data_IF_597386352294
#
_entry.id   IF_597386352294
#
_cell.length_a   1.000
_cell.length_b   1.000
_cell.length_c   1.000
_cell.angle_alpha   90.00
_cell.angle_beta   90.00
_cell.angle_gamma   90.00
#
_symmetry.space_group_name_H-M   'P 1'
#
loop_
_entity.id
_entity.type
_entity.pdbx_description
1 polymer ?
#
# COMPACT_ATOMS: atom_id res chain seq x y z
N UNK A 1 11.96 -15.42 11.26
CA UNK A 1 11.11 -16.63 10.50
C UNK A 1 10.14 -15.51 9.96
N UNK A 2 9.81 -15.14 8.52
CA UNK A 2 9.27 -14.82 7.71
C UNK A 2 7.18 -15.96 8.08
N UNK A 3 6.41 -15.71 8.68
CA UNK A 3 5.59 -16.86 8.64
C UNK A 3 4.90 -16.46 7.52
N UNK A 4 5.05 -18.15 6.66
CA UNK A 4 4.77 -18.00 5.40
C UNK A 4 3.03 -17.92 5.73
N UNK A 5 2.31 -17.15 4.38
CA UNK A 5 0.85 -17.03 4.55
C UNK A 5 0.54 -18.35 4.24
N UNK A 6 -0.89 -18.59 4.89
CA UNK A 6 -1.74 -19.88 4.97
C UNK A 6 -2.98 -18.87 4.93
N UNK A 7 -3.44 -19.71 3.46
CA UNK A 7 -4.97 -19.40 3.61
C UNK A 7 -5.95 -20.03 4.50
N UNK A 8 -7.09 -19.45 4.80
CA UNK A 8 -8.12 -20.34 4.88
C UNK A 8 -8.50 -21.65 4.12
N UNK A 9 -8.39 -22.65 4.69
CA UNK A 9 -8.32 -24.11 4.28
C UNK A 9 -9.52 -24.23 3.03
N UNK A 10 -10.34 -23.86 3.34
CA UNK A 10 -11.99 -23.33 2.06
C UNK A 10 -11.89 -22.53 1.06
N UNK A 11 -10.83 -21.69 1.69
CA UNK A 11 -10.81 -20.50 0.69
C UNK A 11 -9.49 -20.16 -0.16
N UNK A 12 -9.32 -21.33 -0.41
CA UNK A 12 -7.59 -21.48 -1.26
C UNK A 12 -7.86 -20.88 -2.83
N UNK A 13 -9.35 -20.71 -3.19
CA UNK A 13 -9.69 -20.19 -4.80
C UNK A 13 -9.09 -18.65 -4.67
N UNK A 14 -8.70 -17.95 -5.84
CA UNK A 14 -7.91 -16.89 -5.34
C UNK A 14 -8.97 -15.40 -5.82
N UNK A 15 -10.03 -16.18 -6.56
CA UNK A 15 -11.06 -15.35 -6.51
C UNK A 15 -12.25 -15.37 -4.93
N UNK A 16 -11.95 -16.45 -4.44
CA UNK A 16 -12.58 -16.30 -3.18
C UNK A 16 -11.89 -15.18 -2.14
N UNK A 17 -10.41 -15.33 -2.20
CA UNK A 17 -9.27 -14.73 -1.31
C UNK A 17 -9.48 -12.60 -2.14
N UNK A 18 -9.61 -12.69 -3.26
CA UNK A 18 -10.27 -11.31 -3.17
C UNK A 18 -11.10 -10.59 -2.78
N UNK A 19 -12.60 -11.41 -2.67
CA UNK A 19 -13.64 -10.73 -2.76
C UNK A 19 -14.13 -10.79 -1.23
N UNK A 20 -13.67 -11.66 -0.58
CA UNK A 20 -13.57 -11.90 1.03
C UNK A 20 -13.55 -11.15 2.19
N UNK A 21 -12.47 -9.98 2.08
CA UNK A 21 -12.14 -8.84 2.64
C UNK A 21 -13.37 -7.88 2.59
N UNK A 22 -14.03 -7.85 1.42
CA UNK A 22 -15.24 -6.99 0.97
C UNK A 22 -16.47 -7.38 2.11
N UNK A 23 -16.08 -8.82 2.24
CA UNK A 23 -17.50 -9.35 3.38
C UNK A 23 -16.92 -9.32 5.02
N UNK A 24 -15.72 -9.55 5.23
CA UNK A 24 -15.16 -9.57 6.53
C UNK A 24 -14.96 -8.03 7.32
N UNK A 25 -14.62 -7.28 6.15
CA UNK A 25 -14.01 -5.70 6.61
C UNK A 25 -15.22 -5.00 5.88
N UNK A 26 -16.89 -4.56 5.94
CA UNK A 26 -17.23 -3.66 5.47
C UNK A 26 -17.71 -2.53 6.03
N UNK A 27 -16.88 -2.23 7.04
CA UNK A 27 -17.14 -0.70 8.12
C UNK A 27 -15.83 -0.70 8.46
N UNK A 28 -15.51 0.19 8.31
CA UNK A 28 -14.20 1.10 8.92
C UNK A 28 -14.77 1.13 10.82
N UNK A 29 -13.66 0.43 11.52
CA UNK A 29 -13.41 0.96 12.86
C UNK A 29 -13.08 2.29 13.39
N UNK A 30 -11.97 2.91 12.27
CA UNK A 30 -11.49 4.05 12.39
C UNK A 30 -12.12 4.94 11.90
N UNK A 31 -12.87 6.05 12.63
CA UNK A 31 -13.72 7.79 12.15
C UNK A 31 -12.26 8.30 11.73
N UNK A 32 -12.27 8.47 10.23
CA UNK A 32 -11.05 9.06 9.94
C UNK A 32 -10.90 11.13 9.70
N UNK A 33 -9.89 11.84 10.17
CA UNK A 33 -10.11 12.83 10.48
C UNK A 33 -9.49 13.40 8.97
N UNK A 34 -10.21 13.97 8.38
CA UNK A 34 -10.04 14.81 7.28
C UNK A 34 -9.50 15.52 7.37
N UNK A 35 -8.16 15.98 6.03
CA UNK A 35 -7.86 17.22 5.90
C UNK A 35 -7.69 17.28 3.93
N UNK A 36 -7.81 18.65 3.54
CA UNK A 36 -7.84 18.82 2.06
C UNK A 36 -6.11 19.11 1.96
N UNK A 37 -5.35 18.69 0.99
CA UNK A 37 -4.30 19.63 0.89
C UNK A 37 -4.12 20.13 -0.63
N UNK A 38 -3.89 21.23 -0.30
CA UNK A 38 -3.70 22.02 -2.25
C UNK A 38 -2.59 21.55 -2.60
N UNK A 39 -2.61 21.55 -4.01
CA UNK A 39 -1.95 20.98 -4.62
C UNK A 39 -1.06 22.41 -5.65
N UNK A 40 0.38 22.11 -5.86
CA UNK A 40 0.97 23.76 -6.58
C UNK A 40 -0.08 23.91 -7.64
N UNK A 41 -0.66 23.07 -8.30
CA UNK A 41 -1.36 23.22 -9.55
C UNK A 41 -3.04 23.73 -9.59
N UNK A 42 -2.81 24.07 -8.25
CA UNK A 42 -4.44 24.45 -7.95
C UNK A 42 -5.45 23.55 -7.64
N UNK A 43 -4.97 22.14 -8.13
CA UNK A 43 -5.77 21.00 -7.40
C UNK A 43 -5.88 20.89 -6.06
N UNK A 44 -6.20 19.23 -5.93
CA UNK A 44 -6.40 18.96 -4.34
C UNK A 44 -6.11 17.56 -4.74
N UNK A 45 -5.72 17.08 -2.84
CA UNK A 45 -6.03 15.76 -2.51
C UNK A 45 -6.16 15.74 -1.24
N UNK A 46 -7.27 14.61 -1.21
CA UNK A 46 -7.87 14.79 0.79
C UNK A 46 -7.00 13.27 1.16
N UNK A 47 -7.03 13.64 2.38
CA UNK A 47 -6.02 13.09 3.49
C UNK A 47 -7.52 12.33 4.61
N UNK A 48 -7.19 11.00 4.88
CA UNK A 48 -7.50 10.81 5.22
C UNK A 48 -7.22 10.29 6.96
N UNK A 49 -6.74 10.67 8.10
CA UNK A 49 -6.06 10.27 9.45
C UNK A 49 -6.29 9.21 9.99
N UNK A 50 -6.00 8.62 10.63
CA UNK A 50 -6.08 7.83 12.17
C UNK A 50 -6.80 8.28 13.36
N UNK A 51 -5.70 9.75 13.42
CA UNK A 51 -5.86 10.63 14.38
C UNK A 51 -5.25 12.26 14.22
N UNK A 52 -6.04 13.05 14.72
CA UNK A 52 -5.45 14.28 14.56
C UNK A 52 -3.50 14.52 14.32
N UNK A 53 -2.98 14.70 13.10
CA UNK A 53 -1.86 14.42 12.96
C UNK A 53 -1.07 15.60 13.97
N UNK A 54 -1.59 16.89 14.00
CA UNK A 54 -1.17 17.80 14.91
C UNK A 54 -1.02 17.13 16.33
N UNK A 55 -1.36 16.12 17.20
CA UNK A 55 -1.42 15.72 18.14
C UNK A 55 -0.32 14.70 18.01
N UNK A 56 -0.26 14.10 16.93
CA UNK A 56 0.28 12.88 16.48
C UNK A 56 2.03 12.84 15.56
N UNK A 57 2.18 14.01 15.76
CA UNK A 57 3.37 14.34 14.80
C UNK A 57 4.70 14.09 15.12
N UNK A 58 4.84 13.84 16.31
CA UNK A 58 5.99 12.30 17.01
C UNK A 58 5.96 11.37 16.52
N UNK A 59 4.73 10.77 16.11
CA UNK A 59 4.76 9.09 16.13
C UNK A 59 5.58 8.50 14.86
N UNK A 60 5.93 7.40 14.60
CA UNK A 60 6.37 6.82 13.40
C UNK A 60 5.32 6.74 12.42
N UNK A 61 4.87 6.98 11.26
CA UNK A 61 3.98 7.70 10.09
C UNK A 61 4.17 6.31 9.16
N UNK A 62 2.60 5.77 8.90
CA UNK A 62 2.44 5.01 7.68
C UNK A 62 1.61 5.59 6.62
N UNK A 63 1.95 6.26 5.85
CA UNK A 63 1.53 6.34 4.51
C UNK A 63 0.91 5.43 3.63
N UNK A 64 -0.49 5.42 2.94
CA UNK A 64 -1.15 4.30 2.56
C UNK A 64 -1.69 4.77 1.07
N UNK A 65 -1.37 4.46 0.06
CA UNK A 65 -1.52 4.35 -1.61
C UNK A 65 -2.38 3.21 -2.34
N UNK A 66 -4.00 3.87 -2.35
CA UNK A 66 -4.75 2.65 -2.56
C UNK A 66 -4.57 2.83 -4.11
N UNK A 67 -5.83 1.30 -4.31
CA UNK A 67 -5.53 0.90 -5.65
C UNK A 67 -6.60 2.02 -6.65
N UNK A 68 -6.69 1.02 -7.48
CA UNK A 68 -7.49 1.60 -9.08
C UNK A 68 -8.63 1.82 -8.19
N UNK A 69 -9.35 3.22 -8.44
CA UNK A 69 -10.86 3.66 -7.81
C UNK A 69 -11.26 3.10 -6.60
N UNK A 70 -10.17 3.00 -5.46
CA UNK A 70 -10.25 2.92 -4.15
C UNK A 70 -10.07 4.36 -3.36
N UNK A 71 -10.30 4.47 -2.51
CA UNK A 71 -10.29 5.14 -1.60
C UNK A 71 -9.97 4.53 -0.11
N UNK A 72 -10.82 5.44 0.99
CA UNK A 72 -10.96 5.17 2.30
C UNK A 72 -11.33 4.13 2.75
N UNK A 73 -12.64 4.37 2.28
CA UNK A 73 -13.57 2.86 2.77
C UNK A 73 -13.22 1.33 1.67
N UNK A 74 -12.08 1.23 1.39
CA UNK A 74 -11.68 0.03 0.82
C UNK A 74 -11.11 -0.56 1.67
N UNK A 75 -11.54 -2.04 1.70
CA UNK A 75 -11.26 -2.77 3.18
C UNK A 75 -9.77 -3.11 3.60
N UNK A 76 -8.53 -3.01 2.29
CA UNK A 76 -7.25 -3.11 2.86
C UNK A 76 -6.62 -2.06 3.72
N UNK A 77 -7.38 -0.64 2.95
CA UNK A 77 -7.06 0.97 3.39
C UNK A 77 -7.24 1.24 4.73
N UNK A 78 -8.64 1.20 5.39
CA UNK A 78 -8.61 1.54 6.76
C UNK A 78 -8.36 -0.11 7.56
N UNK A 79 -8.23 -0.87 7.11
CA UNK A 79 -7.62 -2.41 7.82
C UNK A 79 -5.91 -1.76 7.70
N UNK A 80 -5.31 -1.48 7.00
CA UNK A 80 -4.10 -1.07 7.65
C UNK A 80 -3.61 0.29 8.15
N UNK A 81 -5.09 1.29 7.94
CA UNK A 81 -4.99 2.55 8.80
C UNK A 81 -4.97 2.12 10.24
N UNK A 82 -5.94 1.23 10.51
CA UNK A 82 -6.17 0.28 11.99
C UNK A 82 -5.08 -0.61 12.61
N UNK A 83 -4.03 -1.23 11.53
CA UNK A 83 -2.91 -1.73 12.01
C UNK A 83 -2.13 -0.75 12.11
N UNK A 84 -2.09 0.55 11.59
CA UNK A 84 -1.11 1.34 12.07
C UNK A 84 -1.30 2.56 13.49
N UNK A 85 -2.52 2.38 13.91
CA UNK A 85 -3.28 2.75 15.41
C UNK A 85 -2.83 1.75 16.22
N UNK A 86 -2.98 0.76 15.74
CA UNK A 86 -2.30 -0.49 16.87
C UNK A 86 -1.03 -0.70 17.02
N UNK A 87 -0.26 -0.20 16.18
CA UNK A 87 1.13 0.08 16.40
C UNK A 87 1.75 0.76 16.77
N UNK A 88 0.76 1.83 17.28
CA UNK A 88 1.70 3.56 17.94
C UNK A 88 1.62 4.19 16.71
N UNK A 89 1.23 4.01 15.33
CA UNK A 89 1.76 4.84 14.43
C UNK A 89 0.65 5.66 14.18
N UNK A 90 1.08 6.97 13.51
CA UNK A 90 -0.08 8.04 12.78
C UNK A 90 0.10 7.52 11.66
N UNK A 91 -1.25 6.77 10.94
CA UNK A 91 -1.74 6.47 9.42
C UNK A 91 -2.05 7.39 9.00
N UNK A 92 -2.14 7.45 7.71
CA UNK A 92 -2.82 8.04 6.67
C UNK A 92 -3.02 7.39 5.15
N UNK A 93 -4.61 7.61 5.31
CA UNK A 93 -4.85 7.36 3.82
C UNK A 93 -4.97 8.81 2.71
N UNK A 94 -3.71 8.59 1.90
CA UNK A 94 -3.64 9.53 0.64
C UNK A 94 -4.69 8.96 -0.21
N UNK A 95 -5.32 10.41 -0.50
CA UNK A 95 -6.63 9.70 -2.15
C UNK A 95 -6.02 10.61 -2.98
N UNK A 96 -5.66 9.71 -4.18
CA UNK A 96 -5.55 10.57 -5.78
C UNK A 96 -6.81 11.07 -5.88
N UNK A 97 -6.74 11.83 -6.68
CA UNK A 97 -7.37 12.80 -7.33
C UNK A 97 -8.74 12.49 -7.85
N UNK A 98 -9.57 13.03 -7.39
CA UNK A 98 -10.92 12.43 -7.86
C UNK A 98 -11.46 11.24 -7.03
N UNK A 99 -10.61 10.73 -6.08
CA UNK A 99 -10.89 9.47 -5.74
C UNK A 99 -11.90 9.64 -3.79
N UNK A 100 -12.18 10.75 -3.42
CA UNK A 100 -12.20 10.85 -2.24
C UNK A 100 -13.73 11.13 -2.12
N UNK A 101 -14.32 11.07 -3.41
CA UNK A 101 -15.81 11.57 -3.58
C UNK A 101 -16.45 12.76 -4.37
N UNK A 102 -15.02 13.75 -4.19
CA UNK A 102 -15.22 14.43 -5.07
C UNK A 102 -14.18 14.86 -6.40
N UNK A 103 -15.01 15.32 -7.19
CA UNK A 103 -14.13 15.69 -8.76
C UNK A 103 -12.80 16.24 -8.40
N UNK A 104 -11.25 15.88 -8.68
CA UNK A 104 -10.39 17.43 -8.61
C UNK A 104 -10.58 18.23 -10.07
N UNK A 105 -10.03 19.47 -9.55
CA UNK A 105 -10.55 20.52 -10.16
C UNK A 105 -10.10 20.74 -11.84
N UNK A 106 -8.12 20.11 -11.64
CA UNK A 106 -7.79 20.17 -12.65
C UNK A 106 -8.33 18.85 -13.90
N UNK A 107 -7.57 19.20 -15.11
CA UNK A 107 -7.92 18.10 -16.42
C UNK A 107 -6.82 16.72 -15.97
N UNK A 108 -5.70 16.90 -15.48
CA UNK A 108 -5.18 16.02 -14.99
C UNK A 108 -6.06 14.88 -14.04
N UNK A 109 -5.63 13.59 -14.12
CA UNK A 109 -6.18 12.77 -13.13
C UNK A 109 -5.45 12.05 -12.98
N UNK A 110 -5.49 10.73 -11.73
CA UNK A 110 -4.31 10.19 -11.15
C UNK A 110 -3.82 9.01 -12.21
N UNK A 111 -2.80 8.09 -12.51
CA UNK A 111 -2.58 6.61 -12.99
C UNK A 111 -1.33 6.52 -12.36
N UNK A 112 -0.87 5.13 -12.96
CA UNK A 112 -0.59 3.92 -12.26
C UNK A 112 1.62 4.20 -11.98
N UNK A 113 1.77 5.74 -13.27
CA UNK A 113 3.28 6.30 -12.84
C UNK A 113 3.01 7.66 -11.99
N UNK A 114 1.77 8.31 -11.61
CA UNK A 114 1.78 9.73 -11.51
C UNK A 114 2.46 9.61 -10.00
N UNK A 115 3.50 10.38 -9.97
CA UNK A 115 4.56 9.79 -8.77
C UNK A 115 4.75 11.75 -8.00
N UNK A 116 4.25 12.60 -8.73
CA UNK A 116 4.77 13.86 -8.10
C UNK A 116 3.11 14.50 -7.23
N UNK A 117 2.13 13.92 -7.11
CA UNK A 117 1.05 13.96 -5.80
C UNK A 117 1.45 13.41 -4.50
N UNK A 118 2.56 12.44 -4.70
CA UNK A 118 2.82 11.62 -3.88
C UNK A 118 4.25 11.93 -2.94
N UNK A 119 4.73 12.68 -4.11
CA UNK A 119 6.13 13.01 -4.00
C UNK A 119 5.92 14.48 -3.24
N UNK A 120 5.02 15.66 -3.40
CA UNK A 120 4.51 16.88 -2.71
C UNK A 120 4.17 16.35 -1.44
N UNK A 121 3.47 15.08 -1.36
CA UNK A 121 2.40 14.82 -0.33
C UNK A 121 3.77 14.20 0.60
N UNK A 122 4.52 13.58 0.57
CA UNK A 122 5.68 13.55 1.38
C UNK A 122 6.79 14.41 1.90
N UNK A 123 6.70 15.35 0.87
CA UNK A 123 7.70 16.87 1.22
C UNK A 123 6.57 17.66 2.50
N UNK A 124 5.61 17.91 2.20
CA UNK A 124 4.47 18.18 2.69
C UNK A 124 4.56 17.63 4.30
N UNK A 125 4.34 16.68 4.41
CA UNK A 125 4.00 15.95 5.51
C UNK A 125 5.57 16.11 6.36
N UNK A 126 7.01 15.84 5.71
CA UNK A 126 8.34 16.23 6.59
C UNK A 126 8.20 17.71 7.15
N UNK A 127 7.94 18.81 6.28
CA UNK A 127 8.11 20.39 6.34
C UNK A 127 6.98 20.59 7.33
N UNK A 128 5.73 19.82 7.64
CA UNK A 128 4.31 20.15 8.15
C UNK A 128 4.41 20.14 9.58
N UNK A 129 4.92 18.41 9.92
CA UNK A 129 5.11 17.77 11.37
C UNK A 129 6.40 17.08 11.42
N UNK A 130 7.19 17.58 11.23
CA UNK A 130 9.10 17.46 11.25
C UNK A 130 9.21 15.92 10.47
N UNK A 131 10.54 15.43 10.71
CA UNK A 131 11.05 14.01 10.11
C UNK A 131 10.88 13.39 11.62
N UNK A 132 9.85 12.70 11.33
CA UNK A 132 9.41 11.60 12.13
C UNK A 132 9.97 10.25 11.09
N UNK A 133 10.40 9.09 11.74
CA UNK A 133 10.46 8.02 10.66
C UNK A 133 8.96 7.47 10.15
N UNK A 134 8.65 7.71 8.54
CA UNK A 134 8.08 7.54 7.81
C UNK A 134 8.19 6.42 6.40
N UNK A 135 7.29 5.34 6.70
CA UNK A 135 6.65 4.41 5.96
C UNK A 135 5.77 4.51 4.84
N UNK A 136 5.55 3.53 3.83
CA UNK A 136 4.62 3.75 2.88
C UNK A 136 3.86 2.52 2.68
N UNK A 137 2.62 2.16 2.21
CA UNK A 137 2.18 1.00 1.46
C UNK A 137 1.25 1.20 0.48
N UNK A 138 1.86 0.53 -0.92
CA UNK A 138 0.81 0.69 -1.63
C UNK A 138 0.45 -0.54 -2.48
N UNK A 139 -1.08 -0.47 -2.70
CA UNK A 139 -1.55 -1.67 -3.29
C UNK A 139 -2.00 -1.77 -4.36
N UNK A 140 -1.80 -2.55 -5.20
CA UNK A 140 -2.38 -2.68 -6.56
C UNK A 140 -1.68 -1.16 -7.38
N UNK A 141 -2.60 -0.88 -8.07
CA UNK A 141 -2.24 0.76 -9.21
C UNK A 141 -1.13 1.34 -8.10
N UNK A 142 -1.61 1.72 -6.68
CA UNK A 142 -1.06 2.34 -5.43
C UNK A 142 0.85 1.61 -5.21
N UNK A 143 0.54 0.56 -5.56
CA UNK A 143 1.96 -0.33 -5.46
C UNK A 143 2.70 -0.13 -6.30
N UNK A 144 2.48 -0.26 -7.58
CA UNK A 144 3.26 0.09 -9.06
C UNK A 144 3.72 1.79 -8.92
N UNK A 145 3.21 3.16 -8.35
CA UNK A 145 3.05 4.02 -8.67
C UNK A 145 4.34 4.35 -7.18
N UNK A 146 3.69 3.53 -5.77
CA UNK A 146 4.90 3.69 -4.78
C UNK A 146 6.25 2.98 -5.41
N UNK A 147 6.46 2.31 -6.23
CA UNK A 147 7.91 1.28 -6.97
C UNK A 147 8.52 2.21 -7.92
N UNK A 148 8.02 3.05 -8.73
CA UNK A 148 7.85 3.98 -9.44
C UNK A 148 8.10 5.51 -8.50
N UNK A 149 7.85 5.66 -7.42
CA UNK A 149 8.58 6.97 -6.73
C UNK A 149 9.77 6.46 -6.09
N UNK A 150 10.08 5.17 -5.14
CA UNK A 150 11.21 4.91 -4.98
C UNK A 150 12.37 5.23 -5.75
N UNK A 151 12.31 4.68 -6.59
CA UNK A 151 13.05 4.21 -7.95
C UNK A 151 13.59 5.28 -8.36
N UNK A 152 12.97 6.56 -9.07
CA UNK A 152 13.03 7.80 -9.21
C UNK A 152 13.53 9.20 -8.27
N UNK A 153 13.11 8.33 -7.01
CA UNK A 153 13.68 9.32 -5.55
C UNK A 153 15.19 8.64 -5.36
N UNK A 154 15.08 7.59 -5.40
CA UNK A 154 16.35 6.78 -5.07
C UNK A 154 16.41 7.36 -3.32
N UNK A 155 17.66 7.78 -3.04
CA UNK A 155 18.07 7.75 -1.54
C UNK A 155 17.52 9.07 -1.37
N UNK A 156 16.85 10.04 -2.20
CA UNK A 156 16.20 11.38 -1.83
C UNK A 156 14.82 11.09 -1.30
N UNK A 157 14.46 9.83 -1.28
CA UNK A 157 12.67 9.18 -1.14
C UNK A 157 12.55 10.03 0.35
N UNK A 158 11.88 10.74 0.42
CA UNK A 158 10.59 11.04 1.61
C UNK A 158 10.41 10.01 2.64
N UNK A 159 10.73 8.90 2.06
CA UNK A 159 10.22 7.43 3.41
C UNK A 159 11.25 6.57 3.99
N UNK A 160 11.15 5.90 4.65
CA UNK A 160 12.84 5.34 5.32
C UNK A 160 12.47 3.98 4.61
N UNK A 161 11.02 3.37 4.43
CA UNK A 161 10.45 1.77 4.04
C UNK A 161 9.57 1.85 3.20
N UNK A 162 9.54 1.06 2.34
CA UNK A 162 8.25 0.98 1.29
C UNK A 162 7.60 -0.87 1.14
N UNK A 163 6.44 -0.79 1.03
CA UNK A 163 5.58 -2.00 0.77
C UNK A 163 4.71 -1.97 -0.54
N UNK A 164 5.12 -2.44 -1.31
CA UNK A 164 4.19 -3.25 -2.59
C UNK A 164 3.42 -4.34 -2.13
N UNK A 165 2.13 -4.10 -2.62
CA UNK A 165 1.33 -5.23 -2.79
C UNK A 165 0.36 -5.50 -3.62
N UNK A 166 0.68 -6.65 -4.39
CA UNK A 166 0.01 -7.05 -5.33
C UNK A 166 -0.02 -5.83 -6.46
N UNK A 167 1.26 -5.20 -6.97
CA UNK A 167 1.22 -4.68 -7.63
C UNK A 167 1.49 -4.59 -9.35
N UNK A 168 0.37 -4.03 -10.44
CA UNK A 168 0.43 -4.49 -11.99
C UNK A 168 2.30 -3.56 -12.27
N UNK A 169 3.59 -4.60 -11.78
CA UNK A 169 4.49 -4.09 -11.98
C UNK A 169 4.49 -4.36 -13.96
N UNK A 170 4.30 -4.58 -14.58
CA UNK A 170 4.05 -4.64 -15.82
C UNK A 170 2.89 -4.73 -16.10
N UNK A 171 2.20 -3.01 -16.70
CA UNK A 171 0.91 -2.72 -17.03
C UNK A 171 0.55 -3.55 -18.00
N UNK A 172 1.40 -2.92 -19.24
CA UNK A 172 0.30 -4.42 -20.34
C UNK A 172 0.14 -5.45 -20.22
N UNK A 173 0.74 -6.32 -19.51
CA UNK A 173 0.50 -7.57 -19.71
C UNK A 173 -0.23 -7.74 -18.32
N UNK A 174 -0.42 -7.11 -17.43
CA UNK A 174 -1.67 -7.01 -16.28
C UNK A 174 -3.07 -6.80 -17.44
N UNK A 175 -2.54 -5.29 -17.96
CA UNK A 175 -3.87 -5.01 -18.84
C UNK A 175 -4.73 -6.49 -20.02
N UNK A 176 -3.90 -6.90 -20.51
CA UNK A 176 -4.13 -8.05 -21.58
C UNK A 176 -4.98 -9.24 -20.52
N UNK A 177 -3.79 -9.69 -19.48
CA UNK A 177 -4.42 -10.25 -18.35
C UNK A 177 -5.82 -10.30 -17.68
N UNK A 178 -6.63 -8.96 -17.49
CA UNK A 178 -8.02 -8.42 -17.49
C UNK A 178 -8.73 -8.73 -18.58
N UNK A 179 -8.44 -8.87 -19.61
CA UNK A 179 -9.17 -9.14 -21.08
C UNK A 179 -9.33 -10.82 -21.29
N UNK A 180 -8.79 -11.47 -20.04
CA UNK A 180 -9.35 -12.76 -20.15
C UNK A 180 -10.08 -13.59 -19.23
N UNK A 181 -10.69 -14.63 -19.33
CA UNK A 181 -11.68 -15.40 -18.52
C UNK A 181 -12.10 -14.61 -17.82
N UNK A 182 -12.29 -15.38 -16.28
CA UNK A 182 -13.25 -14.37 -15.26
C UNK A 182 -12.52 -12.85 -14.77
N UNK A 183 -11.38 -12.64 -15.19
CA UNK A 183 -10.74 -11.71 -14.74
C UNK A 183 -11.60 -10.27 -15.69
N UNK A 184 -12.44 -10.49 -16.40
CA UNK A 184 -13.15 -9.56 -17.47
C UNK A 184 -14.35 -8.84 -16.53
N UNK A 185 -14.59 -9.80 -15.41
CA UNK A 185 -15.86 -9.60 -14.73
C UNK A 185 -15.21 -8.01 -13.29
N UNK A 186 -14.33 -8.34 -12.84
CA UNK A 186 -13.01 -7.51 -12.63
C UNK A 186 -12.76 -6.45 -13.27
N UNK A 187 -12.38 -6.65 -14.19
CA UNK A 187 -12.19 -5.34 -15.54
C UNK A 187 -13.55 -4.90 -15.53
N UNK A 188 -14.74 -5.05 -15.89
CA UNK A 188 -15.64 -4.30 -16.22
C UNK A 188 -16.11 -3.38 -14.01
N UNK A 189 -15.63 -3.95 -13.61
CA UNK A 189 -16.49 -3.70 -11.79
C UNK A 189 -15.24 -2.20 -12.04
N UNK A 190 -13.92 -2.49 -12.54
CA UNK A 190 -13.20 -1.48 -12.64
C UNK A 190 -12.68 -0.08 -13.70
N UNK A 191 -13.61 -0.63 -14.33
CA UNK A 191 -14.41 0.32 -15.44
C UNK A 191 -15.27 1.36 -15.55
N UNK A 192 -16.21 0.58 -14.62
CA UNK A 192 -17.58 1.62 -14.19
C UNK A 192 -17.08 1.94 -13.17
N UNK A 193 -16.43 2.14 -12.26
CA UNK A 193 -15.52 2.90 -11.59
C UNK A 193 -15.13 4.20 -11.87
N UNK A 194 -13.82 4.06 -12.89
CA UNK A 194 -13.51 4.93 -13.94
C UNK A 194 -14.47 5.36 -14.28
N UNK A 195 -15.73 5.23 -15.18
CA UNK A 195 -16.35 5.72 -15.89
C UNK A 195 -17.89 6.54 -14.79
N UNK A 196 -17.74 6.03 -14.16
CA UNK A 196 -18.61 6.68 -12.84
C UNK A 196 -17.82 8.07 -12.09
N UNK A 197 -16.70 8.45 -12.05
CA UNK A 197 -15.52 9.08 -11.81
C UNK A 197 -15.56 10.55 -12.80
N UNK A 198 -15.09 9.46 -13.83
CA UNK A 198 -14.95 10.23 -15.35
C UNK A 198 -16.18 11.33 -15.48
N UNK A 199 -17.45 10.52 -15.49
CA UNK A 199 -18.72 11.16 -15.67
C UNK A 199 -19.33 12.50 -14.58
N UNK A 200 -18.63 11.92 -13.20
CA UNK A 200 -19.12 13.31 -12.25
C UNK A 200 -17.96 14.07 -12.81
N UNK A 201 -16.92 14.26 -13.12
CA UNK A 201 -16.20 15.04 -13.54
C UNK A 201 -16.43 16.38 -14.39
N UNK A 202 -16.82 15.42 -15.86
CA UNK A 202 -17.55 15.87 -16.80
C UNK A 202 -18.95 16.46 -16.28
N UNK A 203 -19.32 16.41 -15.53
CA UNK A 203 -21.00 16.97 -15.61
C UNK A 203 -20.77 18.16 -14.51
N UNK A 204 -19.43 18.06 -13.49
CA UNK A 204 -18.90 18.89 -12.72
C UNK A 204 -18.19 20.16 -13.36
N UNK A 205 -17.44 19.92 -14.35
CA UNK A 205 -15.98 20.72 -15.32
C UNK A 205 -16.47 20.51 -16.54
N UNK A 206 -17.58 20.42 -17.67
CA UNK A 206 -17.17 20.36 -18.82
C UNK A 206 -16.33 20.61 -19.64
N UNK A 207 -15.96 19.76 -20.32
CA UNK A 207 -14.48 20.06 -21.37
C UNK A 207 -13.53 19.44 -20.42
N UNK A 208 -13.48 19.05 -19.27
CA UNK A 208 -12.35 18.64 -18.82
C UNK A 208 -11.81 17.43 -18.91
N UNK A 209 -12.12 16.39 -19.84
CA UNK A 209 -11.89 15.41 -20.37
C UNK A 209 -12.04 15.25 -22.11
N UNK A 210 -11.07 14.35 -22.88
CA UNK A 210 -11.23 14.68 -24.26
C UNK A 210 -12.15 13.81 -24.69
N UNK A 211 -12.89 13.89 -24.14
CA UNK A 211 -14.51 12.76 -24.70
C UNK A 211 -15.72 13.37 -24.02
N UNK A 212 -16.76 12.77 -24.90
CA UNK A 212 -18.00 13.60 -23.94
C UNK A 212 -18.65 12.43 -23.76
N UNK A 213 -19.54 12.64 -22.95
CA UNK A 213 -20.35 11.23 -21.68
C UNK A 213 -21.02 10.31 -22.86
N UNK A 214 -21.64 10.40 -24.09
CA UNK A 214 -21.83 9.04 -25.06
C UNK A 214 -20.47 8.72 -25.51
N UNK A 215 -19.68 9.08 -25.62
CA UNK A 215 -18.04 8.45 -25.96
C UNK A 215 -17.59 7.41 -25.10
N UNK A 216 -17.94 8.28 -23.52
CA UNK A 216 -17.43 7.50 -22.71
C UNK A 216 -17.93 5.99 -21.63
N UNK A 217 -19.45 6.45 -22.12
CA UNK A 217 -20.55 5.27 -21.69
C UNK A 217 -20.13 3.86 -23.32
N UNK A 218 -19.61 4.06 -24.08
CA UNK A 218 -19.24 3.10 -25.57
C UNK A 218 -17.93 2.65 -24.66
N UNK A 219 -16.67 3.04 -24.26
CA UNK A 219 -15.72 2.45 -23.78
C UNK A 219 -15.96 1.02 -23.35
N UNK A 220 -15.07 -0.11 -23.35
CA UNK A 220 -15.41 -1.74 -22.76
C UNK A 220 -14.20 -2.34 -22.58
N UNK A 221 -13.19 -1.49 -22.08
CA UNK A 221 -12.02 -1.84 -21.55
C UNK A 221 -11.00 -0.88 -21.08
N UNK A 222 -10.33 -1.52 -20.12
CA UNK A 222 -9.65 -0.21 -19.48
C UNK A 222 -8.47 0.30 -19.93
N UNK A 223 -8.25 -0.41 -21.33
CA UNK A 223 -7.14 -0.10 -22.20
C UNK A 223 -7.30 0.99 -23.02
N UNK A 224 -8.73 1.02 -23.37
CA UNK A 224 -9.75 1.89 -24.83
C UNK A 224 -9.89 3.27 -23.36
N UNK A 225 -10.15 3.17 -21.84
CA UNK A 225 -10.37 4.43 -20.77
C UNK A 225 -8.81 5.18 -21.08
N UNK A 226 -7.48 4.03 -21.07
CA UNK A 226 -6.15 4.43 -20.58
C UNK A 226 -5.69 5.69 -22.13
N UNK A 227 -6.49 4.82 -23.37
CA UNK A 227 -5.66 5.48 -24.70
C UNK A 227 -6.25 6.46 -24.92
N UNK A 228 -7.89 6.75 -24.97
CA UNK A 228 -8.85 8.13 -25.02
C UNK A 228 -8.43 9.14 -24.07
N UNK A 229 -8.46 8.86 -22.71
CA UNK A 229 -8.46 9.43 -21.46
C UNK A 229 -6.87 9.86 -20.66
N UNK A 230 -6.29 8.69 -20.03
CA UNK A 230 -5.31 8.32 -19.31
C UNK A 230 -3.76 9.16 -20.56
N UNK A 231 -3.51 8.55 -21.43
CA UNK A 231 -2.63 8.84 -22.21
C UNK A 231 -2.63 10.20 -22.57
N UNK A 232 -3.95 11.09 -23.65
CA UNK A 232 -3.93 12.05 -24.14
C UNK A 232 -3.98 12.91 -23.25
N UNK A 233 -4.00 13.15 -21.61
CA UNK A 233 -4.27 13.92 -20.91
C UNK A 233 -2.83 14.21 -20.40
N UNK A 234 -2.09 12.91 -20.16
CA UNK A 234 -1.12 13.10 -19.40
C UNK A 234 0.44 13.02 -20.77
N UNK A 235 0.29 13.40 -21.87
CA UNK A 235 0.99 13.63 -22.87
C UNK A 235 1.75 12.26 -23.34
N UNK A 236 1.03 11.03 -23.60
CA UNK A 236 1.43 9.70 -24.15
C UNK A 236 0.75 9.88 -24.99
N UNK A 237 1.52 9.56 -25.77
CA UNK A 237 1.30 8.83 -27.01
C UNK A 237 -0.04 8.01 -27.43
N UNK A 238 -0.06 7.07 -26.79
CA UNK A 238 -1.40 5.92 -26.58
C UNK A 238 -1.14 5.21 -25.24
N UNK A 239 -1.72 4.00 -25.15
CA UNK A 239 -2.27 3.74 -23.89
C UNK A 239 -0.88 2.61 -23.75
N UNK A 240 -0.23 2.24 -25.39
CA UNK A 240 1.52 1.50 -24.98
C UNK A 240 2.02 2.24 -24.59
N UNK A 241 2.41 3.23 -24.85
CA UNK A 241 3.56 3.93 -24.71
C UNK A 241 3.56 4.72 -22.98
N UNK A 242 2.11 4.69 -22.19
CA UNK A 242 1.86 5.03 -21.08
C UNK A 242 2.22 3.88 -20.03
N UNK A 243 2.08 2.31 -20.44
CA UNK A 243 2.05 1.36 -20.16
C UNK A 243 3.43 1.05 -19.76
N UNK A 244 4.54 1.29 -21.02
CA UNK A 244 5.73 1.46 -21.33
C UNK A 244 6.72 2.02 -20.24
N UNK A 245 6.05 3.79 -20.15
CA UNK A 245 6.40 4.50 -19.16
C UNK A 245 6.66 4.30 -17.82
N UNK A 246 5.15 3.73 -17.55
CA UNK A 246 4.87 3.67 -16.16
C UNK A 246 4.90 2.38 -15.43
N UNK A 247 5.31 1.34 -16.27
CA UNK A 247 5.86 0.13 -15.28
C UNK A 247 6.80 -0.19 -14.41
N UNK A 248 6.35 -0.28 -13.37
CA UNK A 248 7.57 -0.07 -12.14
C UNK A 248 8.98 -1.07 -12.42
N UNK A 249 8.05 -2.83 -13.22
CA UNK A 249 9.29 -3.83 -12.88
C UNK A 249 10.67 -3.43 -13.92
N UNK A 250 10.96 -2.52 -14.28
CA UNK A 250 11.83 -2.20 -14.99
C UNK A 250 13.30 -1.36 -14.23
N UNK A 251 12.30 -0.32 -13.52
CA UNK A 251 12.94 0.41 -12.80
C UNK A 251 13.11 -0.45 -11.36
N UNK A 252 12.67 -1.32 -11.16
CA UNK A 252 13.07 -1.87 -9.35
C UNK A 252 14.40 -1.94 -9.39
N UNK A 253 15.22 -1.93 -10.18
CA UNK A 253 16.71 -2.10 -9.95
C UNK A 253 17.72 -0.65 -9.39
N UNK A 254 16.41 0.05 -9.42
CA UNK A 254 17.07 1.92 -8.80
C UNK A 254 16.55 1.88 -7.42
N UNK A 255 15.83 1.13 -6.71
CA UNK A 255 15.01 1.21 -5.44
C UNK A 255 16.44 0.73 -4.92
N UNK A 256 16.80 2.19 -3.52
CA UNK A 256 17.74 2.17 -3.19
C UNK A 256 17.54 2.27 -1.32
N UNK A 257 15.86 2.48 -1.12
CA UNK A 257 15.26 2.44 0.27
C UNK A 257 14.78 0.65 0.55
N UNK A 258 14.71 0.18 1.62
CA UNK A 258 14.15 -0.81 1.82
C UNK A 258 13.12 -0.77 1.33
N UNK A 259 12.84 -2.24 0.78
CA UNK A 259 11.38 -2.20 0.09
C UNK A 259 11.24 -4.14 0.27
N UNK A 260 9.65 -4.18 0.26
CA UNK A 260 9.33 -5.19 0.57
C UNK A 260 8.35 -5.33 -0.87
N UNK A 261 8.40 -6.26 -1.60
CA UNK A 261 6.89 -6.59 -2.82
C UNK A 261 6.23 -8.08 -1.81
N UNK A 262 5.23 -8.25 -2.29
CA UNK A 262 4.46 -9.40 -1.96
C UNK A 262 3.27 -8.80 -2.96
N UNK A 263 3.24 -10.41 -3.61
CA UNK A 263 2.33 -11.00 -4.74
C UNK A 263 2.05 -12.18 -4.51
N UNK A 264 0.95 -12.85 -4.69
CA UNK A 264 0.18 -14.17 -4.86
C UNK A 264 0.26 -14.57 -5.91
N UNK A 265 0.49 -15.92 -6.45
CA UNK A 265 0.92 -16.38 -7.42
C UNK A 265 -0.19 -16.93 -8.36
N UNK A 266 -1.27 -17.10 -7.47
CA UNK A 266 -2.92 -17.17 -7.91
C UNK A 266 -3.54 -15.63 -7.97
N UNK A 267 -2.65 -14.49 -8.35
CA UNK A 267 -3.11 -13.13 -8.10
C UNK A 267 -4.34 -13.26 -9.84
N UNK A 268 -5.18 -12.92 -10.03
CA UNK A 268 -6.57 -13.32 -10.71
C UNK A 268 -6.18 -11.99 -11.75
N UNK A 269 -5.20 -11.08 -11.57
CA UNK A 269 -5.79 -9.49 -12.03
C UNK A 269 -3.72 -9.43 -12.33
N UNK A 270 -2.84 -10.38 -12.31
CA UNK A 270 -1.29 -10.43 -12.68
C UNK A 270 -1.35 -11.39 -13.67
N UNK A 271 -0.43 -10.98 -14.07
CA UNK A 271 0.29 -11.91 -15.57
C UNK A 271 1.66 -12.48 -14.92
N UNK A 272 1.97 -13.44 -15.76
CA UNK A 272 3.66 -14.13 -14.75
C UNK A 272 4.74 -13.09 -15.20
N UNK A 273 4.51 -12.41 -16.50
CA UNK A 273 5.58 -11.14 -16.29
C UNK A 273 5.72 -10.11 -15.16
N UNK A 274 5.01 -9.80 -14.62
CA UNK A 274 5.03 -9.24 -13.33
C UNK A 274 6.22 -10.04 -12.18
N UNK A 275 6.32 -10.79 -12.64
CA UNK A 275 7.50 -11.71 -10.99
C UNK A 275 9.00 -11.08 -12.18
N UNK A 276 9.47 -10.38 -11.24
CA UNK A 276 11.28 -10.04 -11.40
C UNK A 276 12.19 -11.07 -11.47
N UNK A 277 12.82 -10.73 -12.32
CA UNK A 277 14.19 -11.79 -12.01
C UNK A 277 15.02 -11.48 -10.88
N UNK A 278 14.90 -12.43 -9.81
CA UNK A 278 15.26 -12.04 -8.75
C UNK A 278 17.03 -11.48 -8.53
N UNK A 279 18.11 -12.12 -9.57
CA UNK A 279 19.14 -11.73 -9.98
C UNK A 279 19.39 -10.11 -9.81
N UNK A 280 18.61 -9.58 -10.49
CA UNK A 280 18.64 -8.19 -10.90
C UNK A 280 17.97 -7.33 -9.79
N UNK A 281 17.30 -7.60 -8.82
CA UNK A 281 16.80 -7.26 -7.79
C UNK A 281 17.84 -6.50 -6.65
N UNK A 282 17.74 -5.35 -5.86
CA UNK A 282 18.53 -5.06 -5.28
C UNK A 282 18.80 -5.68 -3.71
N UNK A 283 20.14 -5.52 -2.94
CA UNK A 283 20.03 -5.98 -1.98
C UNK A 283 18.86 -5.88 -0.41
N UNK A 284 18.58 -4.61 -1.01
CA UNK A 284 17.27 -3.88 0.19
C UNK A 284 15.76 -3.96 -0.26
N UNK A 285 15.17 -4.84 -1.53
CA UNK A 285 14.51 -5.12 -1.94
C UNK A 285 14.44 -6.39 -1.72
N UNK A 286 13.40 -6.88 -0.90
CA UNK A 286 12.74 -7.93 -0.69
C UNK A 286 11.80 -8.60 -1.52
N UNK A 287 11.49 -9.58 -1.99
CA UNK A 287 10.28 -9.95 -2.42
C UNK A 287 9.74 -11.25 -2.34
N UNK A 288 8.52 -11.37 -1.96
CA UNK A 288 7.81 -12.19 -1.38
C UNK A 288 6.69 -12.64 -2.49
N UNK A 289 6.60 -13.77 -2.47
CA UNK A 289 5.82 -14.57 -3.59
C UNK A 289 5.41 -15.65 -2.29
N UNK A 290 4.00 -15.52 -2.26
CA UNK A 290 3.23 -16.37 -1.74
C UNK A 290 1.96 -17.47 -2.80
N UNK A 291 1.59 -18.76 -2.75
CA UNK A 291 1.29 -19.88 -3.79
C UNK A 291 -0.34 -19.36 -4.25
N UNK A 292 -0.78 -18.90 -2.67
CA UNK A 292 -2.68 -18.21 -2.88
C UNK A 292 -2.21 -16.94 -2.28
N UNK A 293 -3.52 -15.79 -2.44
CA UNK A 293 -3.44 -14.71 -1.70
C UNK A 293 -4.59 -13.47 -2.23
N UNK A 294 -5.01 -14.00 -4.03
CA UNK A 294 -6.36 -13.76 -4.71
C UNK A 294 -5.42 -12.09 -5.01
N UNK A 295 -6.24 -11.33 -5.24
CA UNK A 295 -5.64 -9.60 -5.42
C UNK A 295 -6.01 -9.11 -4.08
N UNK A 296 -4.53 -8.71 -3.57
CA UNK A 296 -4.60 -8.28 -2.20
C UNK A 296 -5.60 -8.53 -1.34
N UNK A 297 -6.25 -9.76 -1.22
CA UNK A 297 -6.53 -10.70 -0.34
C UNK A 297 -6.13 -10.97 0.93
N UNK A 298 -5.52 -11.97 0.83
CA UNK A 298 -4.62 -12.75 1.77
C UNK A 298 -5.63 -12.92 3.30
N UNK A 299 -6.14 -13.78 2.94
CA UNK A 299 -7.60 -13.83 4.19
C UNK A 299 -6.91 -15.11 4.43
N UNK A 300 -6.86 -15.41 6.04
CA UNK A 300 -5.75 -16.26 6.79
C UNK A 300 -6.54 -16.45 7.99
N UNK A 301 -6.38 -17.59 9.12
CA UNK A 301 -7.23 -17.97 10.27
C UNK A 301 -8.45 -19.04 10.01
N UNK A 302 -9.54 -18.37 10.36
CA UNK A 302 -10.64 -19.68 10.28
C UNK A 302 -12.26 -18.79 9.91
N UNK A 303 -12.90 -19.68 9.42
CA UNK A 303 -14.16 -18.70 9.12
C UNK A 303 -14.97 -18.17 10.40
N UNK A 304 -14.95 -18.65 11.92
CA UNK A 304 -15.49 -17.81 12.90
C UNK A 304 -14.01 -16.56 13.23
N UNK A 305 -13.13 -16.75 12.92
CA UNK A 305 -12.06 -15.81 13.19
C UNK A 305 -10.95 -15.69 11.90
N UNK A 306 -11.53 -14.83 10.97
CA UNK A 306 -10.74 -14.64 9.83
C UNK A 306 -9.54 -13.43 9.91
N UNK A 307 -8.66 -13.43 9.73
CA UNK A 307 -7.29 -12.67 9.97
C UNK A 307 -7.15 -11.92 8.39
N UNK A 308 -6.78 -10.78 8.51
CA UNK A 308 -6.03 -10.42 7.53
C UNK A 308 -5.22 -9.97 7.38
N UNK A 309 -3.70 -11.39 6.80
CA UNK A 309 -2.65 -11.64 7.07
C UNK A 309 -1.30 -10.19 7.29
N UNK A 310 -2.18 -9.54 5.51
CA UNK A 310 -1.34 -8.36 5.79
C UNK A 310 -1.07 -7.53 6.37
N UNK A 311 -2.12 -7.14 7.31
CA UNK A 311 -2.43 -6.07 8.56
C UNK A 311 -1.47 -6.13 9.84
N UNK A 312 -1.03 -7.49 9.43
CA UNK A 312 0.10 -8.21 10.54
C UNK A 312 1.55 -8.07 10.26
N UNK A 313 1.40 -8.99 8.53
CA UNK A 313 2.99 -8.74 7.75
C UNK A 313 3.61 -7.33 7.88
N UNK A 314 2.58 -7.24 7.56
CA UNK A 314 3.36 -5.32 6.62
C UNK A 314 3.86 -4.68 8.45
N UNK A 315 3.10 -4.30 9.30
CA UNK A 315 3.25 -3.57 10.43
C UNK A 315 4.75 -4.38 10.80
N UNK A 316 4.37 -5.97 10.96
CA UNK A 316 6.25 -6.92 11.61
C UNK A 316 7.09 -6.46 10.77
N UNK A 317 7.05 -6.25 8.97
CA UNK A 317 8.27 -5.76 8.30
C UNK A 317 8.77 -4.45 8.85
N UNK A 318 7.58 -3.41 8.91
CA UNK A 318 8.04 -2.46 8.89
C UNK A 318 8.77 -1.74 10.36
N UNK A 319 8.19 -2.60 11.27
CA UNK A 319 8.90 -2.10 12.82
C UNK A 319 9.68 -1.64 12.83
N UNK A 320 11.37 -2.69 12.32
CA UNK A 320 12.71 -1.79 12.64
C UNK A 320 12.49 -0.92 11.97
N UNK A 321 11.99 -0.08 10.74
CA UNK A 321 12.42 1.17 10.17
C UNK A 321 11.43 2.49 10.75
N UNK A 322 10.61 1.77 11.49
CA UNK A 322 9.39 2.68 11.87
C UNK A 322 9.91 3.26 13.18
N UNK A 323 10.35 2.04 14.08
CA UNK A 323 10.80 2.56 15.96
C UNK A 323 12.15 2.23 15.81
N UNK A 324 12.92 2.90 15.56
CA UNK A 324 14.22 3.10 15.33
C UNK A 324 14.95 3.16 16.84
N UNK A 325 14.38 3.54 18.37
CA UNK A 325 14.73 2.80 19.34
C UNK A 325 14.96 1.09 19.30
N UNK A 326 14.07 0.68 18.86
CA UNK A 326 14.12 -0.90 19.02
C UNK A 326 15.72 -1.45 17.99
N UNK A 327 16.01 -0.78 17.19
CA UNK A 327 17.55 -0.95 16.19
C UNK A 327 18.65 -0.90 16.78
N UNK A 328 18.49 0.11 18.04
CA UNK A 328 19.61 -0.14 18.76
C UNK A 328 19.96 -1.24 20.00
N UNK A 329 18.76 -1.55 20.05
CA UNK A 329 18.66 -2.68 20.74
C UNK A 329 19.30 -3.73 20.52
N UNK A 330 19.00 -4.28 18.66
CA UNK A 330 19.51 -5.45 18.31
C UNK A 330 21.04 -5.34 17.67
N UNK A 331 21.51 -4.40 17.51
CA UNK A 331 23.04 -4.05 17.12
C UNK A 331 23.76 -3.56 18.34
N UNK A 332 23.45 -2.54 18.80
CA UNK A 332 23.95 -2.23 20.48
C UNK A 332 24.62 -3.25 21.20
N UNK A 333 25.81 -3.91 20.85
CA UNK A 333 26.34 -4.89 22.16
C UNK A 333 26.16 -4.64 23.65
N UNK A 334 25.66 -3.89 23.75
CA UNK A 334 25.90 -2.60 25.15
C UNK A 334 24.69 -2.79 25.87
N UNK A 335 23.46 -2.99 26.16
CA UNK A 335 22.67 -2.37 26.92
C UNK A 335 22.50 -2.75 28.57
N UNK A 336 22.42 -2.09 29.30
CA UNK A 336 22.29 -2.40 30.61
C UNK A 336 21.27 -2.57 31.03
N UNK A 337 21.00 -3.75 31.86
CA UNK A 337 20.18 -5.11 32.17
C UNK A 337 19.02 -4.41 32.84
N UNK A 338 19.00 -3.08 33.22
CA UNK A 338 18.14 -2.13 33.40
C UNK A 338 17.16 -1.59 32.74
N UNK A 339 17.33 -1.91 31.36
CA UNK A 339 16.33 -1.35 30.30
C UNK A 339 15.79 -2.09 29.73
N UNK A 340 16.51 -3.17 30.02
CA UNK A 340 15.56 -4.83 29.50
C UNK A 340 14.58 -5.02 30.38
N UNK A 341 14.64 -5.06 31.69
CA UNK A 341 13.50 -4.84 32.58
C UNK A 341 12.29 -3.92 32.56
N UNK A 342 12.74 -2.49 31.69
CA UNK A 342 11.70 -1.52 31.86
C UNK A 342 11.13 -2.08 30.25
N UNK A 343 11.89 -2.25 29.23
CA UNK A 343 10.87 -2.76 27.95
C UNK A 343 10.49 -4.43 28.18
N UNK A 344 10.37 -5.19 28.60
CA UNK A 344 9.72 -5.72 29.32
C UNK A 344 8.68 -6.11 29.68
N UNK A 345 8.14 -5.08 30.26
CA UNK A 345 7.37 -4.45 31.34
C UNK A 345 6.17 -3.80 30.67
N UNK A 346 6.71 -3.18 29.73
CA UNK A 346 6.01 -2.64 28.96
C UNK A 346 5.23 -3.31 27.91
N UNK A 347 5.80 -4.45 27.40
CA UNK A 347 5.17 -4.97 26.45
C UNK A 347 4.41 -6.24 27.35
N UNK A 348 4.72 -6.67 28.09
CA UNK A 348 3.55 -7.49 28.85
C UNK A 348 2.46 -6.87 29.55
N UNK A 349 2.69 -5.74 30.09
CA UNK A 349 1.52 -4.61 30.77
C UNK A 349 0.59 -4.41 29.32
N UNK A 350 1.15 -3.84 28.36
CA UNK A 350 0.22 -3.81 27.20
C UNK A 350 -1.03 -4.91 27.05
N UNK A 351 -0.19 -6.34 26.84
CA UNK A 351 -0.73 -8.04 26.89
C UNK A 351 -1.86 -8.05 27.74
N UNK A 352 -2.14 -7.29 28.79
CA UNK A 352 -2.76 -8.37 30.04
C UNK A 352 -2.47 -9.68 30.70
N UNK A 353 -0.94 -10.29 30.69
CA UNK A 353 -0.52 -11.29 30.71
C UNK A 353 0.07 -11.02 31.99
N UNK A 354 -0.05 -11.89 33.02
CA UNK A 354 0.80 -12.19 34.11
C UNK A 354 2.42 -12.58 34.09
N UNK A 355 3.21 -11.99 34.95
CA UNK A 355 4.66 -11.89 34.86
C UNK A 355 5.76 -13.78 35.32
N UNK A 356 4.44 -14.65 34.86
CA UNK A 356 5.10 -16.12 35.57
C UNK A 356 5.75 -16.71 34.18
N UNK A 357 5.77 -16.30 32.72
CA UNK A 357 7.21 -16.66 31.72
C UNK A 357 8.27 -16.11 32.07
N UNK A 358 8.25 -14.87 32.60
CA UNK A 358 9.96 -14.05 33.13
C UNK A 358 10.80 -14.80 33.22
N UNK A 359 10.91 -15.29 34.10
CA UNK A 359 11.87 -16.54 35.07
C UNK A 359 12.18 -17.63 34.22
N UNK A 360 11.33 -17.70 33.37
CA UNK A 360 12.06 -19.06 32.10
C UNK A 360 13.01 -18.74 31.54
N UNK A 361 12.65 -17.42 31.11
CA UNK A 361 13.29 -16.88 29.73
C UNK A 361 14.75 -16.32 30.18
N UNK A 362 14.67 -15.45 31.53
CA UNK A 362 15.94 -15.07 31.67
C UNK A 362 16.83 -16.05 32.38
N UNK A 363 16.64 -16.85 32.26
CA UNK A 363 17.28 -18.07 33.22
C UNK A 363 18.25 -19.05 31.94
N UNK A 364 17.29 -18.84 30.32
CA UNK A 364 18.02 -19.48 29.73
C UNK A 364 18.61 -19.15 29.08
N UNK A 365 18.89 -17.67 28.92
CA UNK A 365 19.78 -16.70 28.56
C UNK A 365 21.43 -16.56 29.39
N UNK A 366 20.74 -16.54 30.17
CA UNK A 366 21.94 -16.19 31.49
C UNK A 366 22.81 -17.71 31.20
N UNK A 367 22.28 -18.88 31.60
CA UNK A 367 23.14 -20.67 30.82
C UNK A 367 23.53 -20.66 29.56
N UNK A 368 23.30 -19.67 28.66
CA UNK A 368 24.15 -19.59 27.40
C UNK A 368 25.49 -18.62 27.42
N UNK A 369 25.61 -17.56 28.10
CA UNK A 369 26.76 -16.80 28.35
C UNK A 369 27.69 -17.12 29.04
N UNK A 370 27.43 -18.13 30.04
CA UNK A 370 28.69 -18.54 31.07
C UNK A 370 29.50 -20.16 30.54
N UNK A 371 29.06 -19.95 28.70
CA UNK A 371 29.92 -21.57 28.43
C UNK A 371 30.84 -21.02 27.59
N UNK A 372 31.12 -20.07 26.80
CA UNK A 372 32.17 -19.47 26.43
C UNK A 372 33.39 -18.86 26.64
#
# INVERSE_FOLDING_TARGET
>A
MSENFRPISWAKNPHLQTLLPRIFRRTPKIKPIWQRLELPDGDFIDLAWSEKPELAAHKPRLVIFHGLEGNFKSPYAHGMLEAAQNNGWLGVVMHFRGCSGEPNRQQRIYHSGETNDARYFLRWLKKTFGDAPTAAVGYSLGGNMLACYLAESGQNADIDAGVVVSAPLMLEACSLRMEKGISQFYQRYLLNGLKRNATRKLVRYPGSLPLNLLQLKQLKRIREFDDVITARIHGFDDATDYYQKCSALPKLAYITKPTLIIHAKDDPFMAPEVVPDLSFLPHNVEYQMTEHGGHVGFVSGTLRKPQMWLETRIPQWLMPYLNKEIMWLFHGKNLPLKHWKIWLKAMFYEKGQTMAPMKKACKIRLTMWNGS
#
